data_IF_831870208539
#
_entry.id   IF_831870208539
#
_cell.length_a   1.000
_cell.length_b   1.000
_cell.length_c   1.000
_cell.angle_alpha   90.00
_cell.angle_beta   90.00
_cell.angle_gamma   90.00
#
_symmetry.space_group_name_H-M   'P 1'
#
loop_
_entity.id
_entity.type
_entity.pdbx_description
1 polymer ?
#
# COMPACT_ATOMS: atom_id res chain seq x y z
N UNK A 1 -20.99 5.29 9.13
CA UNK A 1 -19.55 5.04 7.94
C UNK A 1 -18.69 5.81 8.41
N UNK A 2 -18.26 7.10 9.38
CA UNK A 2 -17.31 6.81 9.79
C UNK A 2 -16.12 6.23 10.50
N UNK A 3 -16.99 5.14 10.94
CA UNK A 3 -16.08 4.10 11.87
C UNK A 3 -15.22 2.93 10.78
N UNK A 4 -16.25 3.28 9.62
CA UNK A 4 -14.85 2.16 8.40
C UNK A 4 -13.63 2.89 8.46
N UNK A 5 -13.42 4.23 8.54
CA UNK A 5 -12.39 5.05 8.21
C UNK A 5 -11.48 5.03 9.42
N UNK A 6 -12.11 4.89 10.72
CA UNK A 6 -11.26 4.46 11.68
C UNK A 6 -10.67 3.37 11.72
N UNK A 7 -11.72 1.92 11.55
CA UNK A 7 -11.20 0.74 11.55
C UNK A 7 -9.72 0.29 10.11
N UNK A 8 -10.28 1.30 9.30
CA UNK A 8 -9.04 1.07 8.30
C UNK A 8 -7.83 1.60 8.91
N UNK A 9 -7.71 2.73 9.47
CA UNK A 9 -6.39 3.43 10.34
C UNK A 9 -5.93 2.53 11.54
N UNK A 10 -6.77 2.08 12.24
CA UNK A 10 -6.10 0.87 13.31
C UNK A 10 -5.90 -0.18 12.62
N UNK A 11 -6.47 -0.91 11.61
CA UNK A 11 -5.86 -1.78 11.05
C UNK A 11 -4.51 -1.81 10.25
N UNK A 12 -4.42 -0.42 9.24
CA UNK A 12 -3.29 -0.12 9.18
C UNK A 12 -2.03 -0.11 10.01
N UNK A 13 -2.14 0.66 11.20
CA UNK A 13 -1.27 0.25 12.54
C UNK A 13 -1.06 -0.98 13.14
N UNK A 14 -2.07 -2.22 13.22
CA UNK A 14 -1.71 -3.17 13.19
C UNK A 14 -0.99 -3.95 11.86
N UNK A 15 -0.97 -4.01 10.89
CA UNK A 15 -0.09 -4.15 9.46
C UNK A 15 1.09 -3.94 10.18
N UNK A 16 1.57 -2.21 9.72
CA UNK A 16 2.65 -1.84 10.26
C UNK A 16 3.80 -2.32 11.36
N UNK A 17 2.86 -2.79 12.45
CA UNK A 17 3.40 -2.99 13.67
C UNK A 17 3.77 -4.59 13.21
N UNK A 18 3.10 -5.49 12.81
CA UNK A 18 3.29 -6.73 12.20
C UNK A 18 4.76 -6.58 11.52
N UNK A 19 4.44 -5.99 10.38
CA UNK A 19 5.75 -6.18 9.19
C UNK A 19 6.87 -5.58 9.91
N UNK A 20 6.81 -4.76 11.07
CA UNK A 20 8.03 -3.98 11.95
C UNK A 20 8.71 -4.94 13.00
N UNK A 21 7.51 -6.12 12.97
CA UNK A 21 7.82 -6.78 14.17
C UNK A 21 8.47 -8.37 13.44
N UNK A 22 7.95 -8.41 12.56
CA UNK A 22 8.37 -9.75 11.45
C UNK A 22 10.32 -9.04 11.76
N UNK A 23 10.37 -8.12 10.85
CA UNK A 23 11.24 -7.14 10.58
C UNK A 23 12.58 -7.67 11.59
N UNK A 24 12.60 -7.12 13.12
CA UNK A 24 13.02 -6.87 13.89
C UNK A 24 13.00 -8.38 14.75
N UNK A 25 12.34 -9.06 14.98
CA UNK A 25 12.31 -10.11 15.78
C UNK A 25 12.77 -11.46 15.06
N UNK A 26 12.41 -11.56 13.94
CA UNK A 26 12.62 -12.96 12.64
C UNK A 26 13.70 -12.64 12.18
N UNK A 27 15.06 -12.50 12.55
CA UNK A 27 16.31 -12.29 11.92
C UNK A 27 16.58 -13.64 11.43
N UNK A 28 15.94 -14.59 11.27
CA UNK A 28 16.07 -15.95 10.60
C UNK A 28 15.58 -15.81 9.40
N UNK A 29 14.38 -14.71 9.15
CA UNK A 29 13.70 -14.47 7.59
C UNK A 29 15.38 -13.84 6.64
N UNK A 30 15.89 -12.88 7.51
CA UNK A 30 16.32 -12.17 6.42
C UNK A 30 18.12 -12.00 6.72
N UNK A 31 18.72 -13.14 7.43
CA UNK A 31 20.04 -13.59 7.39
C UNK A 31 20.70 -14.50 6.03
N UNK A 32 21.57 -14.17 5.57
CA UNK A 32 22.19 -15.03 4.76
C UNK A 32 23.11 -16.45 5.83
N UNK A 33 22.53 -17.42 5.35
CA UNK A 33 23.42 -18.86 5.96
C UNK A 33 24.83 -18.16 5.55
N UNK A 34 25.25 -18.51 7.42
CA UNK A 34 26.93 -18.78 7.13
C UNK A 34 27.63 -19.72 6.26
N UNK A 35 27.90 -19.41 5.31
CA UNK A 35 28.84 -19.83 4.46
C UNK A 35 30.23 -19.95 5.95
N UNK A 36 30.68 -21.06 6.07
CA UNK A 36 32.06 -21.09 7.17
C UNK A 36 33.35 -21.32 6.51
N UNK A 37 33.08 -19.57 5.81
CA UNK A 37 34.61 -18.98 4.92
C UNK A 37 35.20 -17.51 5.30
N UNK A 38 35.82 -17.27 5.97
CA UNK A 38 37.21 -16.28 5.93
C UNK A 38 36.27 -14.76 6.69
N UNK A 39 36.77 -14.60 7.62
CA UNK A 39 36.87 -13.36 8.38
C UNK A 39 36.86 -11.95 7.76
N UNK A 40 36.78 -11.05 8.03
CA UNK A 40 37.51 -9.65 7.40
C UNK A 40 36.39 -8.70 6.75
N UNK A 41 36.08 -9.34 5.48
CA UNK A 41 35.39 -8.23 4.84
C UNK A 41 33.64 -8.98 4.80
N UNK A 42 33.64 -10.11 4.93
CA UNK A 42 31.90 -11.08 4.03
C UNK A 42 31.47 -10.57 5.50
N UNK A 43 31.41 -9.87 6.51
CA UNK A 43 30.79 -9.79 8.01
C UNK A 43 29.84 -8.06 7.66
N UNK A 44 30.82 -7.44 7.20
CA UNK A 44 30.01 -5.91 6.21
C UNK A 44 28.94 -6.35 5.58
N UNK A 45 29.60 -7.36 4.13
CA UNK A 45 28.76 -7.58 3.53
C UNK A 45 27.40 -8.12 3.63
N UNK A 46 27.55 -9.13 4.29
CA UNK A 46 26.52 -10.13 4.70
C UNK A 46 25.50 -9.09 5.89
N UNK A 47 25.98 -8.16 6.43
CA UNK A 47 25.33 -7.48 7.09
C UNK A 47 24.67 -6.16 6.25
N UNK A 48 25.07 -5.57 5.44
CA UNK A 48 24.25 -4.74 4.09
C UNK A 48 23.33 -5.65 3.41
N UNK A 49 23.57 -6.96 2.93
CA UNK A 49 22.18 -7.69 2.73
C UNK A 49 21.11 -8.05 3.28
N UNK A 50 21.35 -8.19 4.69
CA UNK A 50 20.49 -8.22 5.88
C UNK A 50 19.37 -6.99 5.65
N UNK A 51 20.07 -5.71 6.17
CA UNK A 51 19.31 -4.48 5.67
C UNK A 51 18.90 -4.33 4.64
N UNK A 52 19.30 -4.81 3.66
CA UNK A 52 18.37 -4.45 1.61
C UNK A 52 17.37 -5.67 1.67
N UNK A 53 17.26 -6.95 2.49
CA UNK A 53 16.80 -8.10 2.30
C UNK A 53 15.47 -7.35 3.21
N UNK A 54 15.75 -6.60 4.54
CA UNK A 54 14.61 -6.16 5.50
C UNK A 54 14.11 -4.95 4.58
N UNK A 55 14.59 -3.94 3.96
CA UNK A 55 13.65 -3.12 3.67
C UNK A 55 13.17 -2.80 2.70
N UNK A 56 13.24 -3.91 1.57
CA UNK A 56 12.12 -4.10 0.40
C UNK A 56 10.35 -4.53 1.03
N UNK A 57 10.49 -5.39 2.15
CA UNK A 57 8.84 -5.53 2.70
C UNK A 57 9.14 -4.53 3.24
N UNK A 58 9.35 -4.10 4.30
CA UNK A 58 9.31 -2.46 4.97
C UNK A 58 8.81 -1.23 4.32
N UNK A 59 9.24 -1.24 3.27
CA UNK A 59 9.30 0.11 2.03
C UNK A 59 8.04 -0.58 1.19
N UNK A 60 7.94 -1.54 0.99
CA UNK A 60 7.32 -1.63 -0.09
C UNK A 60 5.55 -1.84 1.02
N UNK A 61 5.37 -2.54 2.21
CA UNK A 61 3.99 -2.24 2.89
C UNK A 61 3.88 -1.32 3.57
N UNK A 62 4.92 -0.41 4.02
CA UNK A 62 4.84 0.90 5.15
C UNK A 62 4.76 1.76 4.29
N UNK A 63 5.57 2.10 3.06
CA UNK A 63 5.98 3.24 2.17
C UNK A 63 4.76 3.36 1.42
N UNK A 64 4.60 1.89 0.53
CA UNK A 64 3.26 1.86 -0.76
C UNK A 64 2.75 1.77 -0.32
N UNK A 65 2.07 0.46 0.31
CA UNK A 65 0.70 -0.49 0.60
C UNK A 65 -0.02 0.83 1.40
N UNK A 66 0.49 1.08 2.93
CA UNK A 66 -0.13 1.62 3.94
C UNK A 66 -0.37 3.22 3.49
N UNK A 67 0.91 4.42 2.83
CA UNK A 67 0.45 5.54 2.69
C UNK A 67 -0.03 5.69 1.20
N UNK A 68 -0.74 4.34 0.15
CA UNK A 68 -0.89 4.75 -0.83
C UNK A 68 -2.43 4.67 -0.49
N UNK A 69 -3.08 3.48 0.59
CA UNK A 69 -3.89 3.46 1.35
C UNK A 69 -4.84 4.72 2.06
N UNK A 70 -4.07 5.26 2.74
CA UNK A 70 -4.40 6.48 3.18
C UNK A 70 -4.17 7.55 1.98
N UNK A 71 -3.88 7.62 0.88
CA UNK A 71 -3.79 9.09 -0.16
C UNK A 71 -5.24 7.95 -0.71
N UNK A 72 -5.96 7.27 -0.76
CA UNK A 72 -6.72 6.94 -1.36
C UNK A 72 -7.92 7.44 -0.37
N UNK A 73 -8.15 7.58 0.64
CA UNK A 73 -9.10 7.97 1.75
C UNK A 73 -9.16 9.22 2.07
N UNK A 74 -8.14 9.82 1.67
CA UNK A 74 -8.08 11.46 2.06
C UNK A 74 -9.23 12.12 1.52
N UNK A 75 -10.12 11.94 0.52
CA UNK A 75 -10.79 13.12 -0.37
C UNK A 75 -12.76 12.76 0.56
N UNK A 76 -12.30 11.41 1.10
CA UNK A 76 -13.33 10.87 2.36
C UNK A 76 -13.20 11.40 3.47
N UNK A 77 -12.40 11.44 4.44
CA UNK A 77 -12.39 11.81 5.66
C UNK A 77 -11.90 13.28 5.30
N UNK A 78 -10.85 13.77 5.20
CA UNK A 78 -11.11 15.54 4.79
C UNK A 78 -12.29 15.87 4.43
N UNK A 79 -13.23 15.72 4.49
CA UNK A 79 -14.37 16.01 3.78
C UNK A 79 -14.70 18.05 4.10
N UNK A 80 -14.27 18.31 5.28
CA UNK A 80 -14.43 19.29 5.66
C UNK A 80 -12.90 20.42 4.61
N UNK A 81 -12.22 19.86 4.40
CA UNK A 81 -10.68 20.35 3.37
C UNK A 81 -11.54 21.08 2.36
N UNK A 82 -10.98 22.27 1.58
CA UNK A 82 -10.46 22.43 0.62
C UNK A 82 -10.39 21.74 -0.59
N UNK A 83 -11.34 21.36 -1.62
CA UNK A 83 -11.00 20.54 -2.89
C UNK A 83 -9.75 20.10 -3.39
N UNK A 84 -8.84 21.76 -3.58
CA UNK A 84 -7.76 22.04 -3.92
C UNK A 84 -6.91 21.08 -3.22
N UNK A 85 -6.67 21.42 -1.55
CA UNK A 85 -5.97 20.79 -0.47
C UNK A 85 -6.38 19.46 -0.81
N UNK A 86 -7.27 18.76 -0.43
CA UNK A 86 -7.13 17.28 -0.70
C UNK A 86 -6.90 16.76 -2.17
N UNK A 87 -6.95 17.55 -2.85
CA UNK A 87 -6.69 16.91 -4.39
C UNK A 87 -4.78 16.96 -4.01
N UNK A 88 -4.50 18.14 -3.72
CA UNK A 88 -2.82 18.26 -3.39
C UNK A 88 -2.38 17.33 -2.35
N UNK A 89 -2.84 16.98 -1.94
CA UNK A 89 -2.57 15.93 -0.41
C UNK A 89 -2.54 14.25 -0.56
N UNK A 90 -3.56 14.11 -1.89
CA UNK A 90 -3.68 12.60 -2.47
C UNK A 90 -2.70 12.76 -3.49
N UNK A 91 -2.43 13.34 -4.32
CA UNK A 91 -1.29 13.41 -5.48
C UNK A 91 0.25 13.27 -4.73
N UNK A 92 0.58 13.78 -3.24
CA UNK A 92 1.73 14.33 -2.54
C UNK A 92 1.90 12.95 -1.76
N UNK A 93 0.90 12.62 -1.26
CA UNK A 93 0.72 10.55 -0.63
C UNK A 93 1.16 9.69 -1.80
N UNK A 94 0.68 9.99 -3.13
CA UNK A 94 0.57 9.10 -4.10
C UNK A 94 2.05 8.97 -4.07
N UNK A 95 2.90 10.44 -4.50
CA UNK A 95 4.11 10.48 -4.96
C UNK A 95 5.13 9.73 -4.22
N UNK A 96 4.75 10.02 -3.24
CA UNK A 96 5.25 9.19 -1.82
C UNK A 96 5.91 8.29 -1.81
N UNK A 97 4.16 7.20 -1.80
CA UNK A 97 4.40 5.78 -2.35
C UNK A 97 5.05 5.28 -3.26
N UNK A 98 4.87 6.01 -4.37
CA UNK A 98 5.94 5.58 -5.48
C UNK A 98 7.47 5.50 -5.49
N UNK A 99 7.80 6.47 -4.49
CA UNK A 99 9.16 6.91 -4.55
C UNK A 99 9.54 5.66 -3.63
N UNK A 100 8.92 5.35 -2.62
CA UNK A 100 8.55 4.10 -1.65
C UNK A 100 9.33 2.70 -2.33
N UNK A 101 7.94 2.50 -3.10
CA UNK A 101 7.52 1.59 -3.98
C UNK A 101 9.44 1.25 -4.96
N UNK A 102 9.60 2.36 -5.87
CA UNK A 102 10.99 2.47 -6.31
C UNK A 102 11.74 2.25 -5.76
N UNK A 103 12.43 2.82 -4.56
CA UNK A 103 13.26 2.06 -3.81
C UNK A 103 13.47 1.34 -3.13
N UNK A 104 12.38 0.72 -2.99
CA UNK A 104 11.78 -0.61 -1.55
C UNK A 104 12.27 -1.75 -3.84
N UNK A 105 12.05 -1.93 -4.50
CA UNK A 105 12.78 -2.22 -5.98
C UNK A 105 14.07 -2.68 -5.80
N UNK A 106 14.50 -1.08 -5.88
CA UNK A 106 15.56 -0.82 -6.41
C UNK A 106 16.67 -1.71 -4.90
N UNK A 107 16.56 -1.66 -3.54
CA UNK A 107 16.99 -2.39 -2.25
C UNK A 107 16.71 -3.62 -2.84
N UNK A 108 15.80 -4.37 -3.21
CA UNK A 108 15.95 -5.73 -3.79
C UNK A 108 16.92 -6.27 -4.60
N UNK A 109 17.03 -5.43 -5.76
CA UNK A 109 18.04 -5.84 -7.28
C UNK A 109 19.51 -5.25 -6.43
N UNK A 110 19.63 -4.68 -5.24
CA UNK A 110 21.39 -4.41 -5.06
C UNK A 110 21.83 -5.18 -4.24
N UNK A 111 20.78 -6.05 -3.29
CA UNK A 111 21.37 -7.13 -2.62
C UNK A 111 21.14 -9.04 -3.41
N UNK A 112 22.06 -8.64 -4.74
CA UNK A 112 22.80 -9.86 -5.54
C UNK A 112 21.96 -10.82 -6.20
N UNK A 113 22.52 -11.37 -7.10
CA UNK A 113 22.10 -11.84 -8.25
C UNK A 113 21.64 -10.87 -10.07
N UNK A 114 21.76 -9.73 -10.05
CA UNK A 114 21.52 -9.32 -11.29
C UNK A 114 19.38 -9.25 -11.52
N UNK A 115 19.49 -8.26 -12.79
CA UNK A 115 18.05 -7.46 -13.29
C UNK A 115 17.67 -8.91 -13.21
N UNK A 116 18.12 -10.08 -14.57
CA UNK A 116 17.03 -11.36 -14.60
C UNK A 116 17.01 -12.40 -14.38
N UNK A 117 18.16 -12.81 -12.84
CA UNK A 117 17.67 -13.73 -11.92
C UNK A 117 16.39 -13.53 -10.97
N UNK A 118 16.22 -12.18 -10.98
CA UNK A 118 14.83 -11.49 -10.29
C UNK A 118 13.33 -11.65 -10.79
N UNK A 119 13.05 -11.63 -11.86
CA UNK A 119 12.04 -11.54 -12.85
C UNK A 119 11.41 -12.88 -13.27
N UNK A 120 11.87 -14.03 -12.67
CA UNK A 120 11.30 -15.18 -12.42
C UNK A 120 9.88 -15.92 -12.02
N UNK A 121 9.45 -15.09 -10.74
CA UNK A 121 8.45 -15.70 -9.93
C UNK A 121 7.22 -14.35 -10.17
N UNK A 122 5.94 -15.21 -10.08
CA UNK A 122 4.94 -14.33 -10.24
C UNK A 122 4.68 -12.90 -9.27
N UNK A 123 5.59 -13.00 -8.47
CA UNK A 123 5.45 -12.30 -7.52
C UNK A 123 6.30 -10.63 -8.15
N UNK A 124 7.35 -11.27 -8.99
CA UNK A 124 8.24 -10.10 -9.64
C UNK A 124 7.40 -9.19 -10.98
N UNK A 125 6.49 -10.62 -11.45
CA UNK A 125 6.01 -9.23 -12.50
C UNK A 125 4.46 -8.89 -12.45
N UNK A 126 3.56 -9.49 -11.44
CA UNK A 126 2.62 -8.68 -10.98
C UNK A 126 3.03 -7.53 -9.99
N UNK A 127 4.34 -7.74 -9.09
CA UNK A 127 5.31 -6.45 -8.59
C UNK A 127 5.39 -5.25 -9.59
N UNK A 128 5.86 -5.61 -10.77
CA UNK A 128 6.11 -4.43 -11.92
C UNK A 128 5.00 -4.15 -12.94
N UNK A 129 4.21 -4.92 -13.03
CA UNK A 129 2.77 -4.81 -13.33
C UNK A 129 2.37 -3.44 -12.86
N UNK A 130 2.12 -3.78 -11.18
CA UNK A 130 1.88 -2.90 -10.63
C UNK A 130 2.35 -1.46 -10.05
N UNK A 131 3.76 -1.51 -10.44
CA UNK A 131 4.36 -0.50 -9.93
C UNK A 131 4.38 0.22 -11.70
N UNK A 132 4.02 0.14 -12.62
CA UNK A 132 4.07 0.47 -13.99
C UNK A 132 2.87 1.50 -14.11
N UNK A 133 1.62 0.53 -13.67
CA UNK A 133 0.16 0.76 -13.85
C UNK A 133 0.28 2.53 -12.42
N UNK A 134 1.02 2.09 -11.74
CA UNK A 134 0.90 2.85 -10.48
C UNK A 134 1.67 4.24 -10.79
N UNK A 135 2.51 4.09 -11.52
CA UNK A 135 2.98 5.68 -12.41
C UNK A 135 2.83 6.17 -13.41
N UNK A 136 1.90 5.42 -14.46
CA UNK A 136 0.97 5.74 -15.18
C UNK A 136 -0.25 6.53 -14.41
N UNK A 137 -0.72 5.64 -13.54
CA UNK A 137 -1.72 6.11 -12.71
C UNK A 137 -1.71 7.72 -12.15
N UNK A 138 -0.54 7.65 -11.58
CA UNK A 138 0.14 9.15 -10.63
C UNK A 138 0.29 10.68 -11.93
N UNK A 139 1.05 9.76 -13.32
CA UNK A 139 0.99 10.81 -13.89
C UNK A 139 -0.11 11.22 -15.05
N UNK A 140 -1.15 10.24 -15.20
CA UNK A 140 -2.52 10.67 -15.87
C UNK A 140 -3.30 11.79 -14.78
N UNK A 141 -3.26 11.04 -13.42
CA UNK A 141 -3.98 12.00 -12.33
C UNK A 141 -3.71 13.59 -12.20
N UNK A 142 -2.09 13.40 -12.52
CA UNK A 142 -1.44 15.20 -12.04
C UNK A 142 -2.10 15.61 -13.86
N UNK A 143 -1.78 15.16 -14.45
CA UNK A 143 -2.12 16.01 -16.00
C UNK A 143 -3.67 16.27 -15.86
N UNK A 144 -4.30 15.45 -15.32
CA UNK A 144 -5.95 15.07 -15.61
C UNK A 144 -6.27 16.53 -14.71
N UNK A 145 -6.39 16.13 -13.14
CA UNK A 145 -6.75 16.83 -12.40
C UNK A 145 -5.87 17.66 -11.65
N UNK A 146 -4.48 18.08 -11.55
CA UNK A 146 -4.29 18.98 -11.12
C UNK A 146 -3.68 20.05 -11.99
N UNK A 147 -3.70 20.00 -13.29
CA UNK A 147 -3.13 20.31 -14.75
C UNK A 147 -4.21 21.68 -14.95
N UNK A 148 -4.56 22.76 -15.19
CA UNK A 148 -5.98 23.56 -15.04
C UNK A 148 -6.32 23.55 -16.54
N UNK A 149 -5.30 23.33 -17.38
CA UNK A 149 -5.86 22.77 -18.87
C UNK A 149 -7.09 22.03 -19.47
N UNK A 150 -6.94 21.25 -18.64
CA UNK A 150 -8.42 19.77 -18.96
C UNK A 150 -9.65 20.45 -18.39
N UNK A 151 -10.55 20.84 -19.33
CA UNK A 151 -11.76 21.16 -19.36
C UNK A 151 -12.70 19.74 -18.48
N UNK A 152 -13.60 20.52 -17.72
CA UNK A 152 -14.63 19.55 -16.80
C UNK A 152 -15.04 18.54 -17.63
N UNK A 153 -15.65 18.56 -18.53
CA UNK A 153 -15.66 17.28 -19.93
C UNK A 153 -14.68 16.23 -20.05
N UNK A 154 -13.49 16.49 -20.01
CA UNK A 154 -12.29 15.46 -20.19
C UNK A 154 -12.49 15.26 -18.58
N UNK A 155 -12.10 15.48 -17.41
CA UNK A 155 -11.81 15.21 -16.25
C UNK A 155 -13.67 14.39 -15.65
N UNK A 156 -14.73 15.17 -16.11
CA UNK A 156 -15.96 14.24 -15.92
C UNK A 156 -16.02 12.80 -16.17
N UNK A 157 -15.19 12.47 -17.41
CA UNK A 157 -15.22 11.08 -18.48
C UNK A 157 -14.22 10.74 -17.97
N UNK A 158 -12.48 10.65 -17.60
CA UNK A 158 -11.34 10.02 -17.00
C UNK A 158 -11.70 9.65 -15.19
N UNK A 159 -12.67 10.59 -14.90
CA UNK A 159 -12.87 10.24 -12.99
C UNK A 159 -13.27 8.69 -12.56
N UNK A 160 -13.99 8.16 -13.39
CA UNK A 160 -14.72 6.57 -13.38
C UNK A 160 -13.54 5.57 -13.33
N UNK A 161 -12.65 6.02 -14.16
CA UNK A 161 -11.84 5.03 -14.89
C UNK A 161 -10.08 5.23 -13.90
N UNK A 162 -9.63 6.59 -13.73
CA UNK A 162 -9.16 6.75 -12.08
C UNK A 162 -9.15 5.96 -10.83
N UNK A 163 -10.59 6.21 -10.52
CA UNK A 163 -11.41 5.77 -9.41
C UNK A 163 -10.93 4.00 -9.74
N UNK A 164 -11.60 3.78 -10.32
CA UNK A 164 -11.15 2.00 -10.66
C UNK A 164 -10.21 1.40 -11.42
N UNK A 165 -9.06 1.75 -11.82
CA UNK A 165 -7.71 1.47 -12.15
C UNK A 165 -6.85 1.81 -10.82
N UNK A 166 -7.25 3.28 -10.01
CA UNK A 166 -6.57 2.93 -8.62
C UNK A 166 -6.92 2.38 -7.59
N UNK A 167 -8.21 1.32 -7.27
CA UNK A 167 -8.34 0.52 -6.54
C UNK A 167 -7.78 -0.47 -6.70
N UNK A 168 -8.03 -1.01 -8.58
CA UNK A 168 -7.46 -2.07 -9.07
C UNK A 168 -5.88 -2.44 -8.49
N UNK A 169 -5.47 -1.60 -8.74
CA UNK A 169 -3.69 -1.03 -8.83
C UNK A 169 -2.94 -1.26 -7.04
N UNK A 170 -4.14 -0.58 -5.83
CA UNK A 170 -4.09 -0.89 -4.64
C UNK A 170 -4.34 -2.56 -4.43
N UNK A 171 -5.27 -3.02 -5.35
CA UNK A 171 -5.16 -4.39 -4.70
C UNK A 171 -4.31 -5.48 -5.33
N UNK A 172 -3.98 -5.26 -6.87
CA UNK A 172 -2.75 -5.52 -7.16
C UNK A 172 -1.52 -5.38 -6.18
N UNK A 173 -1.39 -4.18 -5.96
CA UNK A 173 -0.31 -3.86 -4.84
C UNK A 173 0.05 -5.29 -3.35
N UNK A 174 -1.21 -5.47 -2.73
CA UNK A 174 -1.65 -6.40 -1.96
C UNK A 174 -1.43 -7.78 -2.74
N UNK A 175 -1.64 -7.77 -3.43
CA UNK A 175 -1.99 -9.25 -4.21
C UNK A 175 0.26 -9.53 -4.25
N UNK A 176 0.94 -8.54 -4.49
CA UNK A 176 2.03 -8.84 -4.69
C UNK A 176 2.59 -8.78 -3.51
N UNK A 177 2.38 -8.19 -2.09
CA UNK A 177 3.11 -8.41 -1.20
C UNK A 177 2.59 -9.81 -0.59
N UNK A 178 1.20 -10.33 -0.95
CA UNK A 178 1.04 -11.89 -0.39
C UNK A 178 2.11 -12.76 -0.99
N UNK A 179 1.73 -12.57 -2.22
CA UNK A 179 3.00 -13.40 -3.27
C UNK A 179 4.36 -13.42 -2.80
N UNK A 180 5.08 -12.26 -2.36
CA UNK A 180 6.23 -12.16 -1.88
C UNK A 180 6.59 -12.75 -0.46
N UNK A 181 5.46 -12.63 0.03
CA UNK A 181 5.62 -13.51 1.40
C UNK A 181 5.35 -14.65 1.26
N UNK A 182 4.71 -15.66 0.88
CA UNK A 182 4.57 -16.85 0.27
C UNK A 182 6.30 -17.20 -0.28
N UNK A 183 6.56 -16.40 -1.51
CA UNK A 183 7.83 -17.03 -1.73
C UNK A 183 9.08 -16.92 -0.71
N UNK A 184 9.09 -15.55 0.04
CA UNK A 184 9.97 -15.97 1.44
C UNK A 184 9.69 -17.06 1.91
N UNK A 185 8.59 -17.15 2.58
CA UNK A 185 8.41 -18.49 3.22
C UNK A 185 8.81 -19.46 2.67
N UNK A 186 8.29 -19.72 1.62
CA UNK A 186 8.98 -20.85 0.84
C UNK A 186 10.52 -21.38 0.62
N UNK A 187 11.45 -20.19 0.28
CA UNK A 187 12.39 -19.99 0.49
C UNK A 187 12.69 -20.49 1.88
N UNK A 188 12.14 -19.94 2.77
CA UNK A 188 13.16 -20.87 4.50
C UNK A 188 12.79 -21.64 4.90
N UNK A 189 11.51 -22.33 4.28
CA UNK A 189 10.95 -23.67 4.77
C UNK A 189 12.38 -24.94 3.83
N UNK A 190 12.37 -24.27 2.56
CA UNK A 190 12.92 -24.64 1.52
C UNK A 190 14.93 -25.41 2.10
N UNK A 191 15.32 -24.01 1.84
CA UNK A 191 17.10 -23.50 2.55
C UNK A 191 17.17 -23.38 3.70
N UNK A 192 16.25 -22.83 4.44
CA UNK A 192 16.48 -22.63 5.95
C UNK A 192 16.39 -23.10 6.88
N UNK A 193 15.48 -24.52 6.83
CA UNK A 193 15.03 -25.53 7.41
C UNK A 193 13.70 -24.95 8.12
N UNK A 194 13.09 -24.13 7.71
CA UNK A 194 11.93 -23.71 8.91
C UNK A 194 11.03 -24.76 8.93
N UNK A 195 10.41 -24.84 9.86
CA UNK A 195 9.55 -25.97 10.32
C UNK A 195 8.19 -25.25 9.53
N UNK A 196 7.37 -26.04 9.04
CA UNK A 196 5.68 -25.90 8.02
C UNK A 196 5.02 -25.48 9.14
N UNK A 197 5.08 -25.56 10.29
CA UNK A 197 4.20 -25.14 11.70
C UNK A 197 4.90 -24.12 12.69
N UNK A 198 6.13 -23.87 12.24
CA UNK A 198 6.48 -22.58 13.24
C UNK A 198 5.94 -21.49 13.45
N UNK A 199 6.02 -20.97 14.96
CA UNK A 199 5.53 -19.97 14.97
C UNK A 199 5.66 -18.58 14.09
N UNK A 200 7.07 -18.34 13.24
CA UNK A 200 7.13 -17.86 11.97
C UNK A 200 6.42 -17.66 10.58
N UNK A 201 6.42 -19.14 10.68
CA UNK A 201 5.34 -20.04 9.14
C UNK A 201 3.81 -19.00 9.72
N UNK A 202 3.16 -19.33 10.48
CA UNK A 202 2.01 -18.66 11.19
C UNK A 202 2.04 -17.63 10.93
N UNK A 203 2.56 -16.31 11.63
CA UNK A 203 3.28 -14.94 11.41
C UNK A 203 3.12 -14.26 10.17
N UNK A 204 4.32 -14.85 9.35
CA UNK A 204 3.96 -14.48 8.34
C UNK A 204 2.87 -14.73 7.69
N UNK A 205 2.05 -15.94 7.44
CA UNK A 205 0.93 -16.16 6.76
C UNK A 205 -0.26 -15.06 7.59
N UNK A 206 -0.38 -14.89 9.06
CA UNK A 206 -1.18 -14.11 9.53
C UNK A 206 -0.72 -12.68 8.83
N UNK A 207 0.07 -12.05 8.83
CA UNK A 207 0.39 -10.90 8.43
C UNK A 207 0.10 -10.92 6.60
N UNK A 208 -0.03 -11.71 5.84
CA UNK A 208 -0.39 -11.42 4.42
C UNK A 208 -2.62 -11.47 4.24
N UNK A 209 -3.06 -12.28 5.65
CA UNK A 209 -4.34 -12.42 5.94
C UNK A 209 -4.94 -10.84 6.32
N UNK A 210 -3.58 -10.29 6.88
CA UNK A 210 -4.04 -8.72 7.47
C UNK A 210 -4.02 -7.57 6.16
N UNK A 211 -3.36 -8.02 5.46
CA UNK A 211 -3.00 -7.20 4.35
C UNK A 211 -4.21 -7.53 3.45
N UNK A 212 -4.54 -8.35 3.34
CA UNK A 212 -6.00 -8.82 2.49
C UNK A 212 -7.16 -7.80 3.32
N UNK A 213 -6.89 -8.28 4.22
CA UNK A 213 -8.13 -7.36 5.26
C UNK A 213 -8.06 -6.08 5.21
N UNK A 214 -6.86 -5.63 5.33
CA UNK A 214 -6.63 -3.66 5.10
C UNK A 214 -6.89 -3.70 3.93
N UNK A 215 -6.70 -4.54 2.63
CA UNK A 215 -7.49 -4.59 1.10
C UNK A 215 -8.75 -4.14 1.08
N UNK A 216 -9.46 -4.96 1.67
CA UNK A 216 -11.09 -5.15 1.35
C UNK A 216 -11.74 -3.36 2.62
N UNK A 217 -11.06 -3.58 3.45
CA UNK A 217 -11.57 -2.87 4.55
C UNK A 217 -11.40 -0.93 3.75
N UNK A 218 -10.29 -0.73 3.21
CA UNK A 218 -9.66 0.20 1.96
C UNK A 218 -11.05 0.44 0.92
N UNK A 219 -11.21 -0.41 0.43
CA UNK A 219 -11.63 -0.61 -1.07
C UNK A 219 -13.26 -0.36 -0.39
N UNK A 220 -13.72 -0.98 0.56
CA UNK A 220 -14.85 -0.98 1.18
C UNK A 220 -15.50 0.88 1.41
N UNK A 221 -14.47 0.93 2.10
CA UNK A 221 -14.24 2.51 2.49
C UNK A 221 -14.28 3.73 1.28
N UNK A 222 -13.59 2.99 0.77
CA UNK A 222 -13.43 4.10 -0.98
C UNK A 222 -14.82 3.73 -1.59
N UNK A 223 -15.56 3.15 -1.75
CA UNK A 223 -17.04 2.94 -2.41
C UNK A 223 -18.11 3.09 -1.96
N UNK A 224 -18.15 2.90 -0.01
CA UNK A 224 -19.26 2.93 0.09
C UNK A 224 -19.91 4.37 0.13
N UNK A 225 -21.14 4.68 -0.43
CA UNK A 225 -22.38 6.09 -0.16
C UNK A 225 -22.09 7.03 0.95
N UNK A 226 -21.82 7.92 0.44
CA UNK A 226 -21.82 9.12 2.19
C UNK A 226 -23.22 9.21 1.77
N UNK A 227 -23.51 8.84 3.08
CA UNK A 227 -24.53 9.16 3.79
C UNK A 227 -24.32 10.70 3.71
N UNK A 228 -25.45 11.35 3.29
CA UNK A 228 -25.95 13.18 3.75
C UNK A 228 -26.22 12.40 4.83
N UNK A 229 -25.92 12.70 5.96
CA UNK A 229 -26.81 13.52 7.24
C UNK A 229 -27.55 14.44 7.19
N UNK A 230 -28.99 14.01 7.16
CA UNK A 230 -30.19 14.89 7.42
C UNK A 230 -30.61 15.94 6.14
N UNK A 231 -30.80 15.17 4.89
CA UNK A 231 -31.85 16.36 4.31
C UNK A 231 -33.35 16.51 5.20
N UNK A 232 -33.50 16.21 6.36
CA UNK A 232 -35.03 16.43 7.54
C UNK A 232 -33.85 17.55 8.85
N UNK A 233 -33.80 18.83 8.38
CA UNK A 233 -33.40 19.79 9.46
C UNK A 233 -34.00 20.78 8.72
N UNK A 234 -34.22 20.96 7.19
CA UNK A 234 -34.69 22.19 6.53
C UNK A 234 -36.11 22.46 6.07
N UNK A 235 -36.94 21.56 5.79
CA UNK A 235 -38.12 21.52 5.64
C UNK A 235 -39.55 21.75 6.46
N UNK A 236 -39.48 21.76 8.07
CA UNK A 236 -40.18 22.51 8.54
C UNK A 236 -40.24 23.91 8.95
N UNK A 237 -39.02 24.85 8.89
CA UNK A 237 -39.14 25.72 9.63
C UNK A 237 -39.43 27.27 8.13
N UNK A 238 -39.55 26.69 7.02
CA UNK A 238 -40.01 27.85 6.17
C UNK A 238 -41.30 27.58 5.89
N UNK A 239 -42.30 26.65 6.30
CA UNK A 239 -43.34 26.97 6.27
C UNK A 239 -44.22 27.30 7.31
N UNK A 240 -43.88 27.77 8.41
CA UNK A 240 -43.98 28.57 9.12
C UNK A 240 -44.09 30.23 9.51
N UNK A 241 -43.01 30.53 8.82
CA UNK A 241 -42.86 32.00 8.52
C UNK A 241 -43.78 32.83 7.42
N UNK A 242 -44.59 32.05 6.88
CA UNK A 242 -45.58 32.67 5.77
C UNK A 242 -47.36 33.12 6.52
N UNK A 243 -47.38 32.95 7.51
CA UNK A 243 -48.42 32.98 8.49
C UNK A 243 -48.80 33.70 9.63
N UNK A 244 -47.38 34.76 9.75
CA UNK A 244 -47.33 35.86 10.84
C UNK A 244 -46.38 36.77 10.33
N UNK A 245 -47.00 38.23 10.26
CA UNK A 245 -47.22 39.46 10.27
C UNK A 245 -46.50 39.51 8.45
#
# INVERSE_FOLDING_TARGET
>A
MQWILIVARLWGFVVAGLVLVWALFFKTSFLPRPSGAGGGDGDAVSHLDHIYSALHPLLMVIGFILLSGEAILVHRRFACWSRSTRKSVHLLLQALALGFGLFGVWAKFRGNEGIVANFYSLHSWIGLACLALFAYQWAAGFSTFWHKAEGRRTRSTVLPGHVGIGLYTFGLAVAAAETGLQEKLTFLQSHHGLGLRSPESAFINSLGIALALLAGVVVLAAVSPRNQQAAFGGGEESRNEKLHV
#
